data_IF_217295220641
#
_entry.id   IF_217295220641
#
_cell.length_a   1.000
_cell.length_b   1.000
_cell.length_c   1.000
_cell.angle_alpha   90.00
_cell.angle_beta   90.00
_cell.angle_gamma   90.00
#
_symmetry.space_group_name_H-M   'P 1'
#
loop_
_entity.id
_entity.type
_entity.pdbx_description
1 polymer ?
#
# COMPACT_ATOMS: atom_id res chain seq x y z
N UNK A 1 -8.66 -20.63 7.54
CA UNK A 1 -8.26 -19.20 7.58
C UNK A 1 -7.69 -19.42 7.71
N UNK A 2 -6.22 -19.26 6.67
CA UNK A 2 -4.91 -18.73 7.04
C UNK A 2 -4.92 -17.43 7.39
N UNK A 3 -4.33 -16.92 8.64
CA UNK A 3 -3.92 -15.30 9.36
C UNK A 3 -2.18 -15.51 8.97
N UNK A 4 -2.46 -15.05 7.69
CA UNK A 4 -1.24 -15.05 7.25
C UNK A 4 -0.63 -13.48 7.67
N UNK A 5 0.16 -13.91 8.75
CA UNK A 5 0.83 -12.72 9.70
C UNK A 5 1.06 -11.54 8.03
N UNK A 6 0.60 -11.43 7.61
CA UNK A 6 1.59 -10.24 6.60
C UNK A 6 1.48 -8.42 7.01
N UNK A 7 2.99 -8.64 7.10
CA UNK A 7 3.34 -6.97 7.29
C UNK A 7 2.78 -6.51 6.74
N UNK A 8 3.24 -4.75 7.12
CA UNK A 8 2.23 -3.32 6.48
C UNK A 8 3.38 -4.01 4.40
N UNK A 9 3.88 -3.56 4.65
CA UNK A 9 4.76 -3.42 3.12
C UNK A 9 4.49 -4.81 2.33
N UNK A 10 3.69 -5.85 2.56
CA UNK A 10 3.06 -7.36 2.08
C UNK A 10 2.01 -6.78 1.14
N UNK A 11 1.03 -6.37 2.54
CA UNK A 11 -0.28 -5.35 2.30
C UNK A 11 -0.34 -4.39 1.17
N UNK A 12 0.40 -3.36 1.40
CA UNK A 12 0.34 -2.53 0.80
C UNK A 12 0.99 -2.53 -1.03
N UNK A 13 1.93 -3.79 -0.88
CA UNK A 13 2.28 -4.29 -2.30
C UNK A 13 1.22 -5.24 -2.92
N UNK A 14 0.00 -6.21 -1.81
CA UNK A 14 -0.70 -6.33 -2.69
C UNK A 14 -1.99 -5.59 -2.85
N UNK A 15 -2.18 -4.43 -2.53
CA UNK A 15 -3.47 -3.38 -2.46
C UNK A 15 -2.75 -2.93 -3.90
N UNK A 16 -1.75 -2.53 -3.51
CA UNK A 16 -1.59 -1.54 -5.12
C UNK A 16 -1.47 -2.36 -6.32
N UNK A 17 -0.89 -3.87 -6.43
CA UNK A 17 -0.78 -4.88 -7.56
C UNK A 17 -1.88 -5.31 -7.54
N UNK A 18 -3.15 -5.38 -7.40
CA UNK A 18 -4.42 -5.83 -7.53
C UNK A 18 -5.16 -4.76 -7.94
N UNK A 19 -4.98 -3.60 -8.03
CA UNK A 19 -5.18 -2.45 -8.33
C UNK A 19 -4.47 -1.83 -9.75
N UNK A 20 -5.08 -2.29 -10.94
CA UNK A 20 -3.98 -2.20 -12.07
C UNK A 20 -4.05 -0.77 -12.40
N UNK A 21 -4.40 0.27 -12.09
CA UNK A 21 -4.73 1.81 -12.70
C UNK A 21 -3.92 2.47 -11.55
N UNK A 22 -3.86 2.22 -10.24
CA UNK A 22 -2.54 2.73 -9.51
C UNK A 22 -1.61 2.04 -9.67
N UNK A 23 -1.28 1.01 -10.03
CA UNK A 23 -0.28 0.27 -10.24
C UNK A 23 0.50 1.10 -11.81
N UNK A 24 -0.42 0.73 -12.30
CA UNK A 24 -0.26 1.67 -13.83
C UNK A 24 0.44 2.89 -13.73
N UNK A 25 0.00 3.91 -12.71
CA UNK A 25 0.21 5.36 -12.58
C UNK A 25 0.96 5.68 -11.47
N UNK A 26 1.42 4.68 -11.35
CA UNK A 26 2.31 4.95 -9.91
C UNK A 26 4.02 4.18 -10.82
N UNK A 27 3.66 3.31 -11.75
CA UNK A 27 5.06 3.00 -12.97
C UNK A 27 5.20 3.93 -13.70
N UNK A 28 4.42 4.88 -13.91
CA UNK A 28 4.59 6.38 -14.52
C UNK A 28 4.78 7.17 -13.96
N UNK A 29 5.22 7.63 -12.40
CA UNK A 29 5.21 8.37 -11.24
C UNK A 29 4.45 9.47 -11.49
N UNK A 30 2.92 9.07 -11.90
CA UNK A 30 1.92 10.14 -11.92
C UNK A 30 1.35 10.11 -10.12
N UNK A 31 1.81 9.79 -9.16
CA UNK A 31 1.09 9.59 -7.76
C UNK A 31 1.76 9.91 -7.16
N UNK A 32 0.46 10.87 -6.37
CA UNK A 32 1.09 11.34 -4.99
C UNK A 32 1.33 10.23 -3.98
N UNK A 33 1.92 9.56 -3.03
CA UNK A 33 2.42 8.49 -2.35
C UNK A 33 1.27 9.27 -1.00
N UNK A 34 1.52 10.06 -0.37
CA UNK A 34 0.45 10.63 0.68
C UNK A 34 -0.89 10.48 0.37
N UNK A 35 -1.44 10.84 -1.03
CA UNK A 35 -2.70 10.80 -1.40
C UNK A 35 -3.39 9.34 -1.43
N UNK A 36 -1.94 8.73 -1.95
CA UNK A 36 -2.58 6.83 -2.25
C UNK A 36 -2.52 6.20 -0.71
N UNK A 37 -1.52 6.85 0.04
CA UNK A 37 -1.54 6.06 1.49
C UNK A 37 -2.74 6.43 2.14
N UNK A 38 -3.25 7.92 2.18
CA UNK A 38 -4.59 8.27 2.27
C UNK A 38 -5.90 7.63 1.58
N UNK A 39 -5.24 6.91 0.47
CA UNK A 39 -6.50 6.34 -0.02
C UNK A 39 -6.83 5.06 0.43
N UNK A 40 -6.01 4.06 0.41
CA UNK A 40 -5.54 2.95 0.86
C UNK A 40 -5.81 2.09 2.16
N UNK A 41 -4.86 3.17 3.14
CA UNK A 41 -5.30 3.01 4.33
C UNK A 41 -6.25 2.27 5.24
N UNK A 42 -7.48 2.53 5.00
CA UNK A 42 -8.83 2.19 5.62
C UNK A 42 -8.59 -0.08 5.31
N UNK A 43 -8.49 0.33 4.19
CA UNK A 43 -8.02 -1.24 3.34
C UNK A 43 -7.05 -2.06 4.14
N UNK A 44 -6.07 -1.19 4.41
CA UNK A 44 -4.45 -1.90 5.11
C UNK A 44 -4.72 -2.33 6.90
N UNK A 45 -5.72 -1.05 7.43
CA UNK A 45 -6.12 -1.58 8.61
C UNK A 45 -7.03 -2.49 8.65
N UNK A 46 -8.12 -2.63 8.05
CA UNK A 46 -9.22 -3.99 8.15
C UNK A 46 -8.64 -5.07 7.77
N UNK A 47 -7.44 -5.21 6.65
CA UNK A 47 -6.68 -6.72 6.60
C UNK A 47 -5.76 -6.86 8.19
N UNK A 48 -5.05 -5.78 8.64
CA UNK A 48 -3.99 -5.73 9.70
C UNK A 48 -5.28 -6.21 11.11
N UNK A 49 -6.19 -5.84 10.86
CA UNK A 49 -6.63 -5.65 12.29
C UNK A 49 -6.70 -4.52 13.37
N UNK A 50 -5.72 -3.75 12.97
CA UNK A 50 -4.97 -2.86 13.63
C UNK A 50 -5.16 -1.79 13.13
N UNK A 51 -4.85 -0.28 14.13
CA UNK A 51 -4.67 1.36 13.35
C UNK A 51 -2.88 0.96 12.59
N UNK A 52 -2.72 1.68 11.24
CA UNK A 52 -1.35 2.14 11.29
C UNK A 52 -0.94 3.19 10.86
N UNK A 53 -0.08 4.08 11.05
CA UNK A 53 0.68 5.68 11.11
C UNK A 53 1.02 4.95 9.48
N UNK A 54 -0.09 6.60 8.69
CA UNK A 54 -0.04 6.67 7.83
C UNK A 54 1.41 7.03 7.24
N UNK A 55 2.46 7.69 7.93
CA UNK A 55 3.89 7.39 7.37
C UNK A 55 4.69 6.17 7.16
N UNK A 56 3.98 5.34 8.00
CA UNK A 56 4.74 3.75 7.87
C UNK A 56 4.12 3.28 5.91
N UNK A 57 2.97 3.51 6.13
CA UNK A 57 2.41 3.49 4.50
C UNK A 57 2.62 4.17 3.43
N UNK A 58 2.78 5.49 3.30
CA UNK A 58 3.74 6.51 2.82
C UNK A 58 5.12 5.56 2.33
N UNK A 59 6.00 5.21 3.43
CA UNK A 59 7.18 4.78 3.32
C UNK A 59 7.24 3.10 2.62
N UNK A 60 6.20 2.35 2.92
CA UNK A 60 5.89 1.21 2.39
C UNK A 60 5.65 1.59 0.72
N UNK A 61 5.07 2.60 0.69
CA UNK A 61 4.50 2.52 -0.73
C UNK A 61 5.43 3.04 -1.82
N UNK A 62 6.60 3.85 -1.33
CA UNK A 62 7.99 5.24 -1.78
C UNK A 62 8.54 3.09 -1.67
N UNK A 63 9.10 2.59 -0.59
CA UNK A 63 9.94 1.76 -1.21
C UNK A 63 9.44 0.49 -1.91
N UNK A 64 7.99 -0.07 -2.21
CA UNK A 64 7.77 -0.57 -2.93
C UNK A 64 8.04 0.57 -4.89
N UNK A 65 7.73 1.40 -4.98
CA UNK A 65 7.62 2.20 -6.09
C UNK A 65 9.60 2.10 -6.82
N UNK A 66 10.36 2.38 -5.11
CA UNK A 66 11.52 2.43 -5.97
C UNK A 66 12.21 0.98 -6.38
N UNK A 67 11.47 0.03 -5.94
CA UNK A 67 11.67 -1.30 -6.53
C UNK A 67 10.89 -1.74 -7.80
N UNK A 68 10.08 -1.13 -8.79
CA UNK A 68 9.44 -0.90 -9.83
C UNK A 68 10.03 -0.60 -11.08
#
# INVERSE_FOLDING_TARGET
MRITNMSVPEIVRETITRNRSIFDCLKMDLINYTALAVKIQPEIERSLGNSVNLNTIVVAIKRFADSL
#
